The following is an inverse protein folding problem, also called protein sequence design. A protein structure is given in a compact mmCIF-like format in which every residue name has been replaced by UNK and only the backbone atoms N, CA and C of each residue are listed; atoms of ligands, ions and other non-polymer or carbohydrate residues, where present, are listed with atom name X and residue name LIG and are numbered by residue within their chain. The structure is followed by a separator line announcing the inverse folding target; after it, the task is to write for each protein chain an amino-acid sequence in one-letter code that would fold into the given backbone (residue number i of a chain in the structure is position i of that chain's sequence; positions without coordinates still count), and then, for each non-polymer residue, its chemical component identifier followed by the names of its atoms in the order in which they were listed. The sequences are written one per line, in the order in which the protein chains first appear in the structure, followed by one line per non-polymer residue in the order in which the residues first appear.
data_IF_529411067611
#
_entry.id   IF_529411067611
#
_cell.length_a   1.000
_cell.length_b   1.000
_cell.length_c   1.000
_cell.angle_alpha   90.00
_cell.angle_beta   90.00
_cell.angle_gamma   90.00
#
_symmetry.space_group_name_H-M   'P 1'
#
loop_
_entity.id
_entity.type
_entity.pdbx_description
1 polymer ?
#
# COMPACT_ATOMS: atom_id res chain seq x y z
N UNK A 1 46.03 6.89 43.09
CA UNK A 1 44.95 6.54 43.96
C UNK A 1 44.02 7.85 43.09
N UNK A 2 42.82 6.55 42.52
CA UNK A 2 41.80 7.29 41.47
C UNK A 2 41.05 8.25 41.90
N UNK A 3 40.67 9.09 40.61
CA UNK A 3 40.49 10.35 40.84
C UNK A 3 38.70 10.22 40.59
N UNK A 4 37.78 10.83 40.91
CA UNK A 4 36.21 10.66 41.89
C UNK A 4 35.94 11.73 40.39
N UNK A 5 35.46 11.41 39.54
CA UNK A 5 34.70 12.07 38.97
C UNK A 5 33.24 12.47 39.18
N UNK A 6 32.17 13.26 39.62
CA UNK A 6 30.83 13.36 39.87
C UNK A 6 30.18 13.30 39.05
N UNK A 7 29.62 12.33 38.44
CA UNK A 7 28.25 12.17 37.01
C UNK A 7 27.25 12.29 37.52
N UNK A 8 26.20 13.01 38.14
CA UNK A 8 24.73 12.96 38.50
C UNK A 8 24.08 12.05 38.04
N UNK A 9 23.64 11.43 37.89
CA UNK A 9 22.64 10.49 37.10
C UNK A 9 21.42 11.20 36.12
N UNK A 10 21.15 11.67 35.13
CA UNK A 10 20.71 12.20 34.30
C UNK A 10 19.51 11.13 33.96
N UNK A 11 17.98 11.38 34.50
CA UNK A 11 17.03 10.82 34.63
C UNK A 11 16.73 10.69 33.33
N UNK A 12 17.09 9.69 32.29
CA UNK A 12 16.17 9.10 30.99
C UNK A 12 14.76 9.19 31.33
N UNK A 13 13.92 10.52 30.57
CA UNK A 13 12.31 10.40 30.46
C UNK A 13 12.65 9.26 29.29
N UNK A 14 11.88 8.02 30.34
CA UNK A 14 11.20 7.37 29.08
C UNK A 14 10.37 8.19 27.73
N UNK A 15 11.22 8.68 26.48
CA UNK A 15 11.04 9.22 25.62
C UNK A 15 9.40 8.04 24.78
N UNK A 16 8.54 8.30 25.26
CA UNK A 16 7.26 7.82 24.75
C UNK A 16 7.20 8.17 23.45
N UNK A 17 8.03 7.33 22.26
CA UNK A 17 7.63 7.24 21.25
C UNK A 17 6.56 7.25 21.00
N UNK A 18 5.29 8.06 21.29
CA UNK A 18 4.12 8.32 21.11
C UNK A 18 3.86 8.22 19.23
N UNK A 19 4.21 6.80 18.69
CA UNK A 19 3.84 6.65 16.93
C UNK A 19 2.49 7.46 17.07
N UNK A 20 2.30 8.95 16.34
CA UNK A 20 1.37 9.46 15.96
C UNK A 20 0.40 8.66 15.30
N UNK A 21 -0.49 8.65 16.10
CA UNK A 21 -2.13 7.86 16.20
C UNK A 21 -2.86 9.05 15.42
N UNK A 22 -2.86 9.56 13.76
CA UNK A 22 -2.86 11.15 13.95
C UNK A 22 -4.58 10.91 13.61
N UNK A 23 -5.32 9.92 14.05
CA UNK A 23 -6.92 10.52 14.34
C UNK A 23 -6.86 9.18 15.68
N UNK A 24 -7.54 9.62 16.58
CA UNK A 24 -8.31 9.13 18.08
C UNK A 24 -9.61 8.35 17.20
N UNK A 25 -10.08 7.44 16.71
CA UNK A 25 -10.99 7.07 15.72
C UNK A 25 -12.11 6.28 16.44
N UNK A 26 -13.61 6.38 16.64
CA UNK A 26 -14.20 5.83 16.88
C UNK A 26 -14.45 4.48 17.06
N UNK A 27 -14.66 3.49 17.37
CA UNK A 27 -15.07 2.21 16.56
C UNK A 27 -15.46 2.01 15.47
N UNK A 28 -17.02 3.06 15.29
CA UNK A 28 -18.00 3.16 14.70
C UNK A 28 -17.14 3.71 13.20
N UNK A 29 -16.32 4.97 13.22
CA UNK A 29 -15.45 5.51 12.55
C UNK A 29 -14.75 4.81 11.48
N UNK A 30 -14.24 3.61 12.48
CA UNK A 30 -12.58 2.53 11.71
C UNK A 30 -13.62 1.89 11.21
N UNK A 31 -15.09 1.16 11.44
CA UNK A 31 -15.47 0.04 10.84
C UNK A 31 -16.04 0.80 9.51
N UNK A 32 -16.99 1.99 9.41
CA UNK A 32 -17.40 2.55 8.32
C UNK A 32 -15.70 2.92 7.48
N UNK A 33 -14.50 2.76 7.79
CA UNK A 33 -13.74 3.83 6.99
C UNK A 33 -13.01 1.99 6.39
N UNK A 34 -12.89 0.99 7.31
CA UNK A 34 -12.87 -1.06 6.70
C UNK A 34 -13.62 -0.65 5.65
N UNK A 35 -14.83 -0.43 5.66
CA UNK A 35 -15.92 -0.95 4.39
C UNK A 35 -15.28 -0.47 3.38
N UNK A 36 -15.13 1.20 3.55
CA UNK A 36 -15.05 1.84 2.47
C UNK A 36 -13.61 1.29 1.59
N UNK A 37 -12.44 1.23 2.48
CA UNK A 37 -11.61 1.24 1.73
C UNK A 37 -11.54 -0.22 1.64
N UNK A 38 -12.07 -1.47 1.95
CA UNK A 38 -12.54 -2.83 1.32
C UNK A 38 -13.64 -2.31 -0.12
N UNK A 39 -14.66 -1.78 -0.37
CA UNK A 39 -14.99 -1.57 -1.43
C UNK A 39 -14.01 -0.73 -2.61
N UNK A 40 -13.10 0.17 -1.70
CA UNK A 40 -12.05 0.72 -3.10
C UNK A 40 -11.09 -0.20 -3.83
N UNK A 41 -10.62 -1.20 -2.75
CA UNK A 41 -9.47 -1.92 -2.98
C UNK A 41 -9.95 -2.96 -3.55
N UNK A 42 -11.62 -3.29 -3.58
CA UNK A 42 -11.85 -4.51 -4.59
C UNK A 42 -12.36 -4.45 -6.07
N UNK A 43 -12.89 -3.22 -6.05
CA UNK A 43 -12.93 -2.06 -7.44
C UNK A 43 -11.57 -1.77 -8.49
N UNK A 44 -10.39 -1.58 -7.45
CA UNK A 44 -9.58 -1.22 -8.34
C UNK A 44 -8.61 -2.15 -8.41
N UNK A 45 -9.20 -3.36 -7.25
CA UNK A 45 -8.23 -4.79 -7.92
C UNK A 45 -8.92 -5.11 -9.14
N UNK A 46 -9.88 -5.23 -9.23
CA UNK A 46 -10.78 -5.77 -10.66
C UNK A 46 -10.40 -4.83 -12.14
N UNK A 47 -9.83 -3.95 -11.80
CA UNK A 47 -9.69 -2.77 -12.85
C UNK A 47 -7.73 -3.21 -12.95
N UNK A 48 -7.35 -3.01 -12.31
CA UNK A 48 -6.07 -4.00 -11.92
C UNK A 48 -5.66 -5.06 -13.05
N UNK A 49 -6.47 -6.20 -12.59
CA UNK A 49 -6.19 -7.49 -12.85
C UNK A 49 -6.97 -7.51 -14.34
N UNK A 50 -8.27 -6.81 -14.52
CA UNK A 50 -8.49 -6.42 -16.05
C UNK A 50 -7.60 -5.95 -17.20
N UNK A 51 -7.01 -5.13 -16.65
CA UNK A 51 -5.89 -4.24 -17.66
C UNK A 51 -4.83 -5.29 -17.58
N UNK A 52 -4.39 -6.12 -17.01
CA UNK A 52 -2.75 -6.72 -16.62
C UNK A 52 -3.48 -8.26 -18.05
N UNK A 53 -4.75 -8.48 -17.72
CA UNK A 53 -5.44 -9.45 -18.92
C UNK A 53 -5.22 -9.38 -20.40
N UNK A 54 -5.58 -7.87 -20.56
CA UNK A 54 -5.90 -7.20 -21.66
C UNK A 54 -4.53 -7.34 -22.28
N UNK A 55 -3.35 -6.67 -21.44
CA UNK A 55 -2.21 -6.76 -21.69
C UNK A 55 -1.41 -7.99 -22.20
N UNK A 56 -2.01 -8.90 -21.76
CA UNK A 56 -1.58 -10.33 -21.63
C UNK A 56 -2.23 -10.63 -23.45
N UNK A 57 -3.34 -10.66 -23.31
CA UNK A 57 -3.95 -11.27 -24.78
C UNK A 57 -3.42 -10.63 -25.88
N UNK A 58 -2.95 -8.97 -25.84
CA UNK A 58 -2.71 -8.19 -26.82
C UNK A 58 -1.33 -8.80 -27.12
N UNK A 59 -0.20 -9.19 -25.93
CA UNK A 59 1.22 -9.72 -25.99
C UNK A 59 1.07 -10.44 -26.63
N UNK A 60 0.34 -11.34 -26.07
CA UNK A 60 0.06 -13.13 -27.25
C UNK A 60 -0.25 -12.91 -28.66
N UNK A 61 -0.49 -12.04 -29.40
CA UNK A 61 -1.16 -11.58 -30.34
C UNK A 61 0.17 -11.57 -31.64
N UNK A 62 0.11 -12.53 -32.51
CA UNK A 62 1.55 -12.27 -33.58
C UNK A 62 2.01 -10.67 -34.11
N UNK A 63 0.95 -9.91 -34.32
CA UNK A 63 1.33 -8.61 -34.91
C UNK A 63 0.64 -7.63 -34.36
N UNK A 64 1.29 -7.87 -32.55
CA UNK A 64 0.74 -6.60 -32.05
C UNK A 64 1.44 -5.34 -32.08
N UNK A 65 0.47 -3.93 -31.90
CA UNK A 65 1.39 -2.66 -32.23
C UNK A 65 2.08 -1.96 -30.96
N UNK A 66 3.16 -1.64 -31.00
CA UNK A 66 3.89 -1.43 -29.88
C UNK A 66 3.74 -0.34 -29.39
N UNK A 67 2.76 1.04 -30.25
CA UNK A 67 2.31 2.31 -29.42
C UNK A 67 1.03 1.36 -28.38
N UNK A 68 0.35 0.43 -29.40
CA UNK A 68 -0.88 -0.11 -28.27
C UNK A 68 -0.31 -0.64 -26.66
N UNK A 69 0.66 -1.18 -26.88
CA UNK A 69 1.07 -2.04 -26.06
C UNK A 69 1.95 -1.12 -25.12
N UNK A 70 2.46 0.02 -25.50
CA UNK A 70 3.10 1.11 -24.17
C UNK A 70 1.67 1.98 -23.46
N UNK A 71 0.60 1.87 -24.16
CA UNK A 71 -0.50 2.48 -23.62
C UNK A 71 -1.14 1.30 -22.63
N UNK A 72 -1.24 0.21 -23.30
CA UNK A 72 -1.74 -0.91 -21.98
C UNK A 72 -0.69 -0.85 -20.43
N UNK A 73 0.31 -1.26 -20.62
CA UNK A 73 1.87 -0.86 -19.87
C UNK A 73 1.61 0.44 -19.01
N UNK A 74 0.87 1.36 -19.48
CA UNK A 74 0.90 2.69 -19.08
C UNK A 74 -0.36 2.51 -17.96
N UNK A 75 -1.33 1.74 -18.57
CA UNK A 75 -2.47 1.77 -17.51
C UNK A 75 -2.75 0.89 -16.74
N UNK A 76 -1.96 -0.32 -17.25
CA UNK A 76 -1.39 -1.32 -15.78
C UNK A 76 -1.27 -0.17 -14.40
N UNK A 77 0.28 0.26 -15.21
CA UNK A 77 1.03 1.32 -13.96
C UNK A 77 0.03 2.25 -13.16
N UNK A 78 -0.39 2.68 -14.14
CA UNK A 78 -1.79 3.58 -13.46
C UNK A 78 -2.57 3.09 -12.43
N UNK A 79 -3.31 2.19 -12.68
CA UNK A 79 -4.14 0.89 -11.86
C UNK A 79 -2.89 0.52 -10.99
N UNK A 80 -1.89 0.07 -10.57
CA UNK A 80 -1.16 -0.97 -10.14
C UNK A 80 -0.72 0.22 -8.90
N UNK A 81 -0.24 1.94 -9.10
CA UNK A 81 -0.51 2.98 -8.58
C UNK A 81 -1.36 3.48 -7.04
N UNK A 82 -2.51 3.41 -7.73
CA UNK A 82 -3.70 3.69 -7.49
C UNK A 82 -3.99 2.54 -6.00
N UNK A 83 -3.60 1.09 -5.91
CA UNK A 83 -4.00 -0.07 -5.11
C UNK A 83 -2.77 0.53 -3.92
N UNK A 84 -1.78 1.04 -4.56
CA UNK A 84 -0.21 1.07 -3.54
C UNK A 84 -0.76 2.47 -2.91
N UNK A 85 -1.67 3.34 -3.39
CA UNK A 85 -1.92 4.89 -2.98
C UNK A 85 -3.02 4.68 -1.85
N UNK A 86 -3.96 3.76 -2.46
CA UNK A 86 -4.82 4.04 -1.41
C UNK A 86 -4.50 2.67 -0.38
N UNK A 87 -3.51 1.72 -0.46
CA UNK A 87 -2.98 0.96 0.94
C UNK A 87 -2.20 2.15 1.68
N UNK A 88 -1.73 2.70 1.56
CA UNK A 88 -0.89 3.75 2.50
C UNK A 88 -1.58 4.68 2.94
N UNK A 89 -2.58 4.99 1.97
CA UNK A 89 -4.28 6.19 2.87
C UNK A 89 -4.57 5.30 3.64
N UNK A 90 -4.82 4.34 3.74
CA UNK A 90 -5.15 3.05 4.77
C UNK A 90 -4.35 3.32 6.02
N UNK A 91 -3.06 3.19 5.78
CA UNK A 91 -2.41 3.03 6.55
C UNK A 91 -1.91 4.14 7.48
N UNK A 92 -1.97 5.06 6.81
CA UNK A 92 -2.02 6.67 7.34
C UNK A 92 -3.11 7.10 8.09
N UNK A 93 -4.18 6.34 7.98
CA UNK A 93 -5.34 6.84 8.39
C UNK A 93 -5.70 5.83 10.15
N UNK A 94 -5.73 4.72 9.72
CA UNK A 94 -5.78 3.39 10.39
C UNK A 94 -4.61 3.18 11.53
N UNK A 95 -3.26 3.70 11.15
CA UNK A 95 -2.60 2.36 11.52
C UNK A 95 -2.11 1.13 11.11
N UNK A 96 -2.96 0.93 10.36
CA UNK A 96 -2.90 -0.76 10.20
C UNK A 96 -2.42 -1.30 9.00
N UNK A 97 -1.34 -2.24 8.28
CA UNK A 97 -0.80 -2.57 7.31
C UNK A 97 -1.29 -3.31 6.19
N UNK A 98 -2.62 -3.61 7.09
CA UNK A 98 -3.41 -4.98 6.15
C UNK A 98 -3.55 -4.85 4.59
N UNK A 99 -3.98 -3.62 4.19
CA UNK A 99 -3.88 -3.45 2.72
C UNK A 99 -2.63 -3.16 2.13
N UNK A 100 -1.46 -2.61 2.55
CA UNK A 100 -0.20 -2.85 2.11
C UNK A 100 0.12 -4.33 2.25
N UNK A 101 -0.19 -5.42 2.69
CA UNK A 101 0.56 -6.78 2.34
C UNK A 101 -0.76 -7.39 1.47
N UNK A 102 -1.86 -7.24 1.60
CA UNK A 102 -2.73 -7.55 0.80
C UNK A 102 -2.21 -6.95 -0.87
N UNK A 103 -2.35 -5.42 -1.13
CA UNK A 103 -2.11 -5.22 -2.39
C UNK A 103 -0.81 -5.41 -2.83
N UNK A 104 0.10 -6.07 -2.45
CA UNK A 104 1.39 -6.47 -2.76
C UNK A 104 1.21 -8.20 -3.19
N UNK A 105 0.41 -8.45 -2.28
CA UNK A 105 0.01 -10.30 -2.53
C UNK A 105 -0.67 -10.24 -4.03
N UNK A 106 -1.45 -8.97 -4.58
CA UNK A 106 -2.15 -9.11 -5.51
C UNK A 106 -1.40 -8.80 -6.92
N UNK A 107 -0.52 -8.19 -6.30
CA UNK A 107 0.63 -7.06 -7.54
C UNK A 107 1.53 -7.95 -7.87
N UNK A 108 2.06 -9.27 -7.28
CA UNK A 108 2.68 -10.06 -7.46
C UNK A 108 2.33 -11.54 -7.95
N UNK A 109 1.25 -11.64 -7.36
CA UNK A 109 0.08 -12.59 -8.12
C UNK A 109 -0.01 -12.36 -9.57
N UNK A 110 -0.73 -10.87 -10.26
CA UNK A 110 -1.04 -10.65 -11.20
C UNK A 110 0.30 -10.77 -12.00
N UNK A 111 1.96 -10.62 -11.59
CA UNK A 111 2.70 -10.66 -12.28
C UNK A 111 3.47 -12.40 -12.36
N UNK A 112 3.21 -13.35 -11.83
CA UNK A 112 3.50 -14.20 -11.41
C UNK A 112 2.47 -15.37 -12.69
N UNK A 113 1.49 -15.06 -13.16
CA UNK A 113 0.50 -15.65 -13.76
C UNK A 113 1.00 -14.72 -15.22
N UNK A 114 2.61 -15.70 -15.68
CA UNK A 114 3.00 -15.89 -16.66
C UNK A 114 2.76 -16.66 -17.94
#
# INVERSE_FOLDING_TARGET
MSKSNTQSPVMSLPTHSQSNHLLNLSTDTRAALCEVFATAAHAHKQEYLGRKRVLREHEAQEDHDKKHTDVLISLCAFSERYLKELAKTFKAVTGSEYWMEEVQKIIQQANQIA
#
